data_IF_760251034788
#
_entry.id   IF_760251034788
#
_cell.length_a   1.000
_cell.length_b   1.000
_cell.length_c   1.000
_cell.angle_alpha   90.00
_cell.angle_beta   90.00
_cell.angle_gamma   90.00
#
_symmetry.space_group_name_H-M   'P 1'
#
loop_
_entity.id
_entity.type
_entity.pdbx_description
1 polymer ?
#
# COMPACT_ATOMS: atom_id res chain seq x y z
N UNK A 1 6.43 0.70 8.96
CA UNK A 1 5.49 1.49 8.41
C UNK A 1 5.50 2.90 8.82
N UNK A 2 5.79 3.38 10.14
CA UNK A 2 5.61 4.65 10.15
C UNK A 2 5.87 5.63 9.01
N UNK A 3 7.55 5.46 8.51
CA UNK A 3 8.51 6.01 7.71
C UNK A 3 8.51 5.91 6.56
N UNK A 4 8.60 4.28 6.51
CA UNK A 4 8.51 3.53 5.01
C UNK A 4 7.85 4.22 4.01
N UNK A 5 6.51 4.51 4.36
CA UNK A 5 5.29 4.36 3.25
C UNK A 5 5.11 5.51 2.83
N UNK A 6 4.91 6.29 4.18
CA UNK A 6 5.25 8.39 3.41
C UNK A 6 6.66 8.69 2.74
N UNK A 7 7.74 7.63 2.56
CA UNK A 7 8.46 7.70 2.25
C UNK A 7 8.49 7.55 0.87
N UNK A 8 7.92 6.47 0.20
CA UNK A 8 7.41 5.48 -1.06
C UNK A 8 6.04 6.78 -1.47
N UNK A 9 5.27 7.47 -0.84
CA UNK A 9 4.28 8.68 -0.91
C UNK A 9 5.41 9.51 -1.78
N UNK A 10 6.19 9.97 -1.16
CA UNK A 10 6.70 11.11 -1.54
C UNK A 10 7.43 10.69 -2.45
N UNK A 11 8.38 9.93 -3.27
CA UNK A 11 8.39 8.97 -4.59
C UNK A 11 7.32 9.11 -5.19
N UNK A 12 6.27 8.41 -5.07
CA UNK A 12 5.08 8.80 -5.90
C UNK A 12 4.85 9.90 -6.73
N UNK A 13 5.10 11.06 -5.21
CA UNK A 13 4.21 12.61 -5.77
C UNK A 13 5.42 12.54 -6.33
N UNK A 14 7.09 13.05 -6.19
CA UNK A 14 7.87 13.56 -7.13
C UNK A 14 7.73 13.08 -8.46
N UNK A 15 7.04 11.90 -8.72
CA UNK A 15 7.32 11.24 -9.98
C UNK A 15 6.19 11.31 -10.82
N UNK A 16 5.02 12.10 -10.50
CA UNK A 16 4.03 12.73 -10.69
C UNK A 16 3.91 13.63 -11.87
N UNK A 17 2.95 13.59 -12.91
CA UNK A 17 2.68 14.45 -14.04
C UNK A 17 2.72 15.61 -13.34
N UNK A 18 2.78 17.07 -14.14
CA UNK A 18 2.74 17.88 -13.38
C UNK A 18 1.40 18.83 -12.96
N UNK A 19 0.61 18.36 -14.36
CA UNK A 19 -0.70 18.30 -14.49
C UNK A 19 -1.72 17.63 -13.79
N UNK A 20 -1.02 16.95 -13.11
CA UNK A 20 -2.03 15.69 -11.84
C UNK A 20 -1.46 15.66 -10.56
N UNK A 21 -0.28 16.59 -10.92
CA UNK A 21 0.42 17.10 -9.34
C UNK A 21 -0.24 17.00 -7.94
N UNK A 22 -1.13 18.33 -8.09
CA UNK A 22 -1.86 19.09 -7.05
C UNK A 22 -3.00 17.70 -6.61
N UNK A 23 -3.58 17.04 -7.97
CA UNK A 23 -4.85 15.97 -7.29
C UNK A 23 -3.90 15.39 -6.38
N UNK A 24 -2.86 14.16 -7.32
CA UNK A 24 -2.20 13.47 -6.48
C UNK A 24 -1.93 12.96 -5.28
N UNK A 25 -1.26 14.75 -5.11
CA UNK A 25 -0.51 15.11 -3.95
C UNK A 25 -0.99 15.40 -2.72
N UNK A 26 -2.47 15.18 -2.95
CA UNK A 26 -3.49 15.32 -1.97
C UNK A 26 -4.26 14.13 -1.24
N UNK A 27 -4.28 12.84 -2.56
CA UNK A 27 -4.42 12.01 -1.76
C UNK A 27 -3.18 11.10 -1.61
N UNK A 28 -2.30 11.22 -1.71
CA UNK A 28 -1.32 10.65 -1.16
C UNK A 28 -0.81 11.09 -0.22
N UNK A 29 -0.78 12.33 0.05
CA UNK A 29 -0.23 13.20 1.25
C UNK A 29 -1.60 12.85 2.73
N UNK A 30 -2.88 12.47 2.27
CA UNK A 30 -3.76 12.13 3.33
C UNK A 30 -3.83 10.43 3.78
N UNK A 31 -3.62 9.33 2.73
CA UNK A 31 -3.03 8.07 2.51
C UNK A 31 -1.66 7.83 3.59
N UNK A 32 -0.56 8.79 3.20
CA UNK A 32 0.59 8.86 3.56
C UNK A 32 0.30 9.26 5.41
N UNK A 33 -0.40 10.08 5.76
CA UNK A 33 -0.79 10.78 7.19
C UNK A 33 -1.44 9.30 7.78
N UNK A 34 -2.60 8.88 7.40
CA UNK A 34 -3.54 8.19 7.78
C UNK A 34 -2.13 6.97 8.47
N UNK A 35 -1.67 6.50 7.09
CA UNK A 35 -0.33 5.10 7.39
C UNK A 35 0.20 5.56 8.62
N UNK A 36 1.00 6.79 8.80
CA UNK A 36 1.63 7.62 9.80
C UNK A 36 1.06 7.26 11.23
N UNK A 37 -0.01 7.42 11.72
CA UNK A 37 -0.90 8.01 12.34
C UNK A 37 -1.49 6.56 13.06
N UNK A 38 -2.39 5.92 12.28
CA UNK A 38 -2.95 4.75 12.70
C UNK A 38 -2.45 3.38 12.45
N UNK A 39 -1.02 3.39 11.59
CA UNK A 39 -0.77 2.44 10.57
C UNK A 39 -0.82 1.33 9.57
N UNK A 40 -2.39 1.89 9.04
CA UNK A 40 -3.32 1.33 8.30
C UNK A 40 -2.99 1.66 6.93
N UNK A 41 -2.16 0.68 6.36
CA UNK A 41 -1.04 1.29 5.34
C UNK A 41 -2.17 0.70 3.93
N UNK A 42 -3.25 -0.04 4.02
CA UNK A 42 -4.14 -0.56 2.87
C UNK A 42 -4.69 0.49 1.78
N UNK A 43 -4.69 2.15 2.34
CA UNK A 43 -4.84 2.75 1.18
C UNK A 43 -4.09 3.24 0.07
N UNK A 44 -2.91 3.57 0.65
CA UNK A 44 -1.82 3.58 0.00
C UNK A 44 -1.01 2.36 -0.61
N UNK A 45 -1.36 1.44 -0.38
CA UNK A 45 -1.11 -0.29 -1.04
C UNK A 45 -1.51 -0.04 -1.89
N UNK A 46 -3.22 0.21 -2.08
CA UNK A 46 -3.82 -0.35 -2.88
C UNK A 46 -3.89 0.63 -4.05
N UNK A 47 -3.18 1.97 -3.80
CA UNK A 47 -2.76 3.10 -4.72
C UNK A 47 -1.71 2.42 -6.32
N UNK A 48 -1.05 1.61 -5.61
CA UNK A 48 0.16 1.02 -6.41
C UNK A 48 -0.15 -0.57 -7.01
N UNK A 49 -0.76 -1.26 -5.78
CA UNK A 49 -0.90 -3.20 -6.06
C UNK A 49 -1.09 -3.28 -7.17
N UNK A 50 -2.21 -2.75 -7.81
CA UNK A 50 -2.96 -2.83 -8.97
C UNK A 50 -2.49 -2.50 -9.90
N UNK A 51 -1.60 -1.12 -10.03
CA UNK A 51 -1.24 -0.62 -11.15
C UNK A 51 0.51 -1.12 -11.39
N UNK A 52 1.21 -1.14 -10.29
CA UNK A 52 2.34 -1.72 -10.27
C UNK A 52 2.57 -2.80 -9.10
N UNK A 53 2.32 -3.99 -9.59
CA UNK A 53 3.18 -5.20 -8.63
C UNK A 53 4.37 -5.38 -8.50
N UNK A 54 5.20 -4.58 -9.04
CA UNK A 54 6.32 -5.12 -9.11
C UNK A 54 6.77 -4.31 -8.03
N UNK A 55 6.03 -2.62 -7.49
CA UNK A 55 6.38 -2.03 -6.56
C UNK A 55 5.97 -2.63 -5.11
N UNK A 56 4.86 -3.46 -5.17
CA UNK A 56 4.02 -4.41 -4.26
C UNK A 56 5.05 -5.42 -3.45
N UNK A 57 5.97 -6.04 -4.51
CA UNK A 57 6.53 -7.04 -4.40
C UNK A 57 7.96 -6.62 -3.43
N UNK A 58 8.51 -5.36 -4.08
CA UNK A 58 9.38 -4.47 -3.01
C UNK A 58 8.81 -4.18 -1.51
N UNK A 59 7.70 -3.57 -1.39
CA UNK A 59 7.42 -3.21 -0.72
C UNK A 59 7.19 -4.57 0.66
N UNK A 60 6.71 -5.75 0.23
CA UNK A 60 6.45 -6.80 0.76
C UNK A 60 8.19 -7.32 1.64
N UNK A 61 9.13 -6.99 0.44
CA UNK A 61 10.54 -7.60 0.69
C UNK A 61 11.02 -6.59 1.48
N UNK A 62 10.89 -5.18 1.44
CA UNK A 62 11.15 -4.22 2.21
C UNK A 62 10.75 -4.56 3.87
N UNK A 63 9.11 -4.72 4.37
CA UNK A 63 8.40 -4.79 4.75
C UNK A 63 9.45 -6.07 5.80
N UNK A 64 9.71 -7.10 5.27
CA UNK A 64 9.92 -8.28 6.08
C UNK A 64 11.28 -8.22 6.46
N UNK A 65 12.06 -7.22 6.00
CA UNK A 65 13.44 -6.44 6.05
C UNK A 65 13.57 -5.99 7.47
N UNK A 66 12.58 -5.18 7.58
CA UNK A 66 12.70 -4.12 8.40
C UNK A 66 12.00 -4.90 10.02
N UNK A 67 11.05 -5.46 10.22
CA UNK A 67 10.65 -6.77 11.07
C UNK A 67 11.75 -7.48 11.16
N UNK A 68 12.64 -8.06 10.24
CA UNK A 68 13.99 -8.88 10.81
C UNK A 68 14.74 -8.12 11.26
N UNK A 69 15.14 -6.95 11.24
CA UNK A 69 15.84 -5.50 12.21
C UNK A 69 15.38 -5.44 13.37
N UNK A 70 14.08 -5.01 13.40
CA UNK A 70 13.50 -4.77 14.82
C UNK A 70 13.78 -5.54 15.60
N UNK A 71 14.02 -6.85 14.97
CA UNK A 71 14.18 -8.38 16.15
C UNK A 71 15.43 -8.23 16.33
N UNK A 72 16.49 -7.87 15.42
CA UNK A 72 18.36 -8.41 16.04
C UNK A 72 18.36 -7.07 16.61
N UNK A 73 17.37 -6.02 16.69
CA UNK A 73 17.65 -4.81 17.59
C UNK A 73 16.85 -4.57 18.95
N UNK A 74 16.40 -5.83 19.20
CA UNK A 74 15.58 -6.14 20.33
C UNK A 74 14.63 -4.65 20.56
N UNK A 75 14.23 -4.67 19.74
CA UNK A 75 12.66 -3.55 20.12
C UNK A 75 11.69 -4.50 19.84
N UNK A 76 11.28 -4.19 20.88
CA UNK A 76 9.51 -4.90 21.67
C UNK A 76 8.85 -3.32 21.68
N UNK A 77 8.17 -3.06 20.95
CA UNK A 77 7.22 -1.98 21.57
C UNK A 77 5.44 -2.90 20.66
N UNK A 78 5.06 -3.11 21.65
CA UNK A 78 3.40 -3.73 21.81
C UNK A 78 2.68 -3.48 20.37
N UNK A 79 2.13 -4.44 19.38
CA UNK A 79 1.25 -3.99 18.64
C UNK A 79 -0.23 -4.26 19.11
N UNK A 80 -1.08 -3.78 19.13
CA UNK A 80 -2.67 -3.79 19.26
C UNK A 80 -3.32 -3.68 18.28
N UNK A 81 -2.84 -2.58 17.28
CA UNK A 81 -3.93 -2.15 16.22
C UNK A 81 -3.44 -2.05 15.04
N UNK A 82 -2.07 -1.85 14.62
CA UNK A 82 -1.25 -1.89 13.09
C UNK A 82 -0.31 -1.40 13.12
N UNK A 83 0.60 -0.66 14.52
CA UNK A 83 2.02 -0.71 14.07
C UNK A 83 2.10 0.79 13.49
N UNK A 84 0.98 2.05 13.79
CA UNK A 84 1.17 3.18 14.06
C UNK A 84 2.19 3.80 14.73
N UNK A 85 1.93 5.67 14.64
CA UNK A 85 2.37 6.44 15.30
C UNK A 85 1.85 5.76 16.78
N UNK A 86 0.42 5.87 17.01
CA UNK A 86 -0.19 5.66 17.90
C UNK A 86 0.11 4.70 18.98
N UNK A 87 0.23 3.30 18.49
CA UNK A 87 1.06 2.13 19.10
C UNK A 87 2.10 2.69 19.54
N UNK A 88 3.24 3.33 18.72
CA UNK A 88 4.21 4.12 19.52
C UNK A 88 4.15 4.63 20.27
N UNK A 89 3.49 5.19 20.26
CA UNK A 89 3.28 6.53 21.71
C UNK A 89 2.83 5.91 22.69
N UNK A 90 1.96 4.82 22.51
CA UNK A 90 0.90 4.40 24.07
C UNK A 90 2.13 3.08 24.38
N UNK A 91 2.22 2.39 23.61
CA UNK A 91 3.32 0.68 23.84
C UNK A 91 5.31 0.84 23.94
N UNK A 92 5.47 2.06 22.81
CA UNK A 92 6.44 2.75 23.08
C UNK A 92 7.01 3.69 24.48
N UNK A 93 6.55 4.91 23.95
CA UNK A 93 7.12 5.88 24.77
C UNK A 93 6.65 5.67 26.16
N UNK A 94 5.54 5.20 26.43
CA UNK A 94 4.57 5.42 27.60
C UNK A 94 5.01 4.19 28.78
N UNK A 95 5.44 3.54 27.57
CA UNK A 95 6.18 2.01 28.93
C UNK A 95 7.53 2.36 29.04
N UNK A 96 8.03 3.03 28.66
CA UNK A 96 9.50 3.67 29.08
C UNK A 96 10.10 2.93 28.08
N UNK A 97 11.68 3.36 27.82
CA UNK A 97 13.01 2.75 27.01
C UNK A 97 13.05 1.31 27.51
N UNK A 98 13.55 1.58 28.61
CA UNK A 98 14.26 0.33 29.27
C UNK A 98 13.19 -1.03 28.74
N UNK A 99 12.02 -1.09 28.96
CA UNK A 99 11.28 -2.21 28.24
C UNK A 99 11.13 -2.22 26.62
N UNK A 100 10.96 -0.97 26.55
CA UNK A 100 10.56 -1.07 24.87
C UNK A 100 11.84 -0.95 23.81
N UNK A 101 13.01 -0.52 24.12
CA UNK A 101 13.95 0.17 23.60
C UNK A 101 13.70 0.85 22.05
N UNK A 102 12.36 1.84 22.28
CA UNK A 102 11.90 2.70 20.91
C UNK A 102 12.38 3.87 20.56
N UNK A 103 13.39 3.67 21.11
CA UNK A 103 14.32 5.05 20.64
C UNK A 103 15.53 4.48 19.65
N UNK A 104 15.60 2.95 19.30
CA UNK A 104 16.25 2.93 18.45
C UNK A 104 15.44 2.72 16.63
N UNK A 105 14.15 2.75 17.13
CA UNK A 105 13.02 2.59 15.82
C UNK A 105 13.55 4.13 14.94
N UNK A 106 14.01 5.13 15.58
CA UNK A 106 13.90 6.51 14.84
C UNK A 106 15.26 6.40 14.03
N UNK A 107 16.34 6.21 14.16
CA UNK A 107 17.35 5.69 13.16
C UNK A 107 17.14 5.03 12.13
N UNK A 108 16.60 3.76 12.68
CA UNK A 108 16.16 2.50 11.38
C UNK A 108 15.09 3.44 10.62
N UNK A 109 13.93 3.92 11.35
CA UNK A 109 12.53 4.56 10.44
C UNK A 109 13.91 5.53 9.69
N UNK A 110 14.42 6.31 9.96
CA UNK A 110 14.75 7.44 9.13
C UNK A 110 15.81 6.69 7.71
N UNK A 111 16.59 5.27 8.00
CA UNK A 111 17.19 4.67 7.16
C UNK A 111 16.15 3.96 5.91
N UNK A 112 15.15 3.57 6.54
CA UNK A 112 14.23 3.53 5.85
C UNK A 112 12.88 4.56 5.27
N UNK A 113 13.17 5.59 5.31
CA UNK A 113 12.55 6.23 4.72
C UNK A 113 13.19 6.79 3.42
N UNK A 114 14.56 7.08 3.44
CA UNK A 114 15.82 7.16 2.81
C UNK A 114 15.69 5.80 1.57
N UNK A 115 15.68 4.94 2.06
CA UNK A 115 15.71 3.40 1.24
C UNK A 115 14.33 3.15 0.65
N UNK A 116 13.26 3.22 0.93
CA UNK A 116 12.00 3.12 0.47
C UNK A 116 12.06 5.02 -0.65
N UNK A 117 12.14 5.43 -0.37
CA UNK A 117 11.95 6.92 -1.41
C UNK A 117 13.27 6.72 -2.83
N UNK A 118 14.10 6.42 -2.32
CA UNK A 118 15.38 5.91 -3.56
C UNK A 118 15.14 4.22 -4.08
N UNK A 119 14.57 3.80 -3.40
CA UNK A 119 13.77 2.83 -4.37
C UNK A 119 12.47 2.84 -5.47
N UNK A 120 11.81 3.36 -4.73
CA UNK A 120 10.29 3.78 -5.26
C UNK A 120 10.70 4.32 -6.18
N UNK A 121 11.47 5.55 -6.07
CA UNK A 121 11.98 6.75 -6.91
C UNK A 121 12.51 6.16 -8.50
N UNK A 122 13.66 5.13 -8.11
CA UNK A 122 14.47 4.35 -9.62
C UNK A 122 13.48 3.49 -10.12
N UNK A 123 12.41 2.49 -9.44
CA UNK A 123 11.31 1.78 -9.77
C UNK A 123 10.59 1.97 -10.76
N UNK A 124 10.21 3.40 -9.92
CA UNK A 124 9.05 4.10 -11.24
C UNK A 124 9.30 4.84 -12.68
N UNK A 125 10.73 5.61 -12.09
CA UNK A 125 11.45 5.99 -13.44
C UNK A 125 11.97 5.22 -14.65
N UNK A 126 12.67 3.87 -13.95
CA UNK A 126 13.12 2.55 -14.82
C UNK A 126 11.77 1.65 -15.59
N UNK A 127 10.97 1.92 -14.81
CA UNK A 127 9.87 0.78 -15.17
C UNK A 127 9.28 1.40 -16.12
N UNK A 128 9.04 2.87 -15.64
CA UNK A 128 7.93 3.72 -16.07
C UNK A 128 6.32 3.59 -15.98
N UNK A 129 6.36 3.17 -14.84
CA UNK A 129 5.35 2.61 -13.47
C UNK A 129 3.98 3.34 -13.80
N UNK A 130 2.77 3.33 -14.27
CA UNK A 130 1.89 3.97 -14.21
C UNK A 130 0.94 4.55 -12.82
N UNK A 131 2.31 4.62 -11.81
CA UNK A 131 1.31 5.07 -10.35
C UNK A 131 0.40 5.66 -10.14
N UNK A 132 -0.59 6.65 -9.53
CA UNK A 132 -1.11 7.62 -9.46
C UNK A 132 -0.57 9.19 -9.31
N UNK A 133 -1.10 9.65 -10.32
CA UNK A 133 -0.24 11.19 -11.31
C UNK A 133 0.21 10.84 -12.33
N UNK A 134 0.65 9.38 -12.81
CA UNK A 134 1.26 9.33 -13.82
C UNK A 134 0.26 8.04 -14.73
N UNK A 135 -0.93 8.42 -14.79
CA UNK A 135 -2.07 7.83 -15.66
C UNK A 135 -1.97 8.55 -16.88
N UNK A 136 -2.10 7.76 -18.09
CA UNK A 136 -2.52 8.42 -19.46
C UNK A 136 -3.77 8.91 -19.75
N UNK A 137 -4.75 8.20 -18.75
CA UNK A 137 -6.28 8.71 -19.28
C UNK A 137 -6.47 9.84 -17.98
N UNK A 138 -7.53 10.33 -18.44
CA UNK A 138 -8.44 11.66 -17.92
C UNK A 138 -9.19 10.95 -16.94
N UNK A 139 -8.90 10.20 -16.29
CA UNK A 139 -9.77 9.44 -15.08
C UNK A 139 -8.81 10.42 -13.79
N UNK A 140 -9.97 10.98 -13.43
CA UNK A 140 -9.43 11.20 -12.03
C UNK A 140 -8.57 9.95 -11.43
N UNK A 141 -7.39 11.07 -10.37
CA UNK A 141 -6.83 9.80 -9.61
C UNK A 141 -7.26 9.54 -8.37
N UNK A 142 -7.58 8.18 -8.41
CA UNK A 142 -8.50 7.89 -7.16
C UNK A 142 -7.44 6.92 -6.46
N UNK A 143 -7.62 6.74 -5.72
CA UNK A 143 -7.20 6.06 -4.15
C UNK A 143 -8.85 4.70 -4.27
N UNK A 144 -8.21 3.83 -4.68
CA UNK A 144 -8.69 2.22 -5.07
C UNK A 144 -9.01 1.90 -3.43
N UNK A 145 -10.17 2.14 -3.18
CA UNK A 145 -10.60 1.36 -2.34
C UNK A 145 -11.15 0.02 -1.68
N UNK A 146 -11.41 -0.51 -0.53
CA UNK A 146 -12.04 -2.11 -1.06
C UNK A 146 -13.10 -2.27 -1.55
N UNK A 147 -13.76 -1.36 -1.13
CA UNK A 147 -15.05 -1.09 -1.85
C UNK A 147 -15.01 -1.03 -3.32
N UNK A 148 -14.03 0.38 -4.17
CA UNK A 148 -13.81 0.12 -5.18
C UNK A 148 -13.89 -1.15 -5.92
N UNK A 149 -13.03 -2.38 -5.23
CA UNK A 149 -12.58 -3.66 -5.54
C UNK A 149 -13.56 -4.87 -5.46
N UNK A 150 -14.34 -4.46 -4.57
CA UNK A 150 -15.62 -5.11 -4.59
C UNK A 150 -16.87 -4.96 -5.79
N UNK A 151 -16.94 -3.73 -5.59
CA UNK A 151 -17.49 -3.25 -6.82
C UNK A 151 -17.11 -3.69 -8.06
N UNK A 152 -16.24 -4.05 -8.84
CA UNK A 152 -15.39 -4.19 -10.13
C UNK A 152 -15.73 -5.22 -10.08
N UNK A 153 -15.21 -6.20 -8.80
CA UNK A 153 -15.43 -7.90 -8.76
C UNK A 153 -17.20 -7.95 -8.95
N UNK A 154 -18.10 -7.83 -8.42
CA UNK A 154 -19.76 -7.60 -8.71
C UNK A 154 -20.03 -7.38 -10.49
N UNK A 155 -19.70 -6.48 -10.93
CA UNK A 155 -19.93 -5.74 -12.20
C UNK A 155 -18.67 -6.91 -13.31
N UNK A 156 -17.60 -7.50 -12.86
CA UNK A 156 -17.38 -8.29 -13.76
C UNK A 156 -18.44 -9.65 -13.93
N UNK A 157 -18.29 -10.07 -12.38
CA UNK A 157 -19.47 -11.37 -12.38
C UNK A 157 -20.95 -11.35 -13.33
N UNK A 158 -21.91 -10.04 -13.17
CA UNK A 158 -22.59 -9.51 -13.54
C UNK A 158 -22.07 -9.47 -15.46
N UNK A 159 -21.20 -9.43 -15.86
CA UNK A 159 -20.78 -9.08 -17.01
C UNK A 159 -20.38 -10.59 -17.67
N UNK A 160 -20.12 -11.18 -16.88
CA UNK A 160 -19.67 -12.67 -17.28
C UNK A 160 -21.07 -13.65 -17.10
N UNK A 161 -22.00 -13.18 -15.99
CA UNK A 161 -23.54 -13.89 -16.25
C UNK A 161 -24.33 -13.45 -17.49
N UNK A 162 -24.17 -12.28 -17.44
CA UNK A 162 -24.80 -11.73 -19.56
C UNK A 162 -23.89 -12.22 -20.34
N UNK A 163 -22.95 -12.78 -20.30
CA UNK A 163 -22.33 -13.55 -21.70
C UNK A 163 -22.65 -15.11 -21.73
N UNK A 164 -23.40 -15.63 -20.37
CA UNK A 164 -23.14 -16.76 -20.16
C UNK A 164 -25.29 -17.05 -20.41
N UNK A 165 -25.31 -16.46 -21.04
CA UNK A 165 -27.11 -16.20 -21.27
C UNK A 165 -27.13 -16.32 -22.83
N UNK A 166 -26.10 -16.91 -23.32
CA UNK A 166 -26.09 -17.00 -24.52
C UNK A 166 -25.77 -18.51 -25.01
N UNK A 167 -26.40 -19.64 -24.73
CA UNK A 167 -26.25 -20.91 -25.35
C UNK A 167 -24.95 -21.37 -25.79
N UNK A 168 -24.75 -21.93 -24.61
CA UNK A 168 -23.51 -23.32 -24.56
C UNK A 168 -23.52 -23.80 -23.58
N UNK A 169 -23.85 -25.75 -23.49
CA UNK A 169 -23.85 -26.12 -22.39
C UNK A 169 -22.83 -26.59 -21.80
N UNK A 170 -21.45 -25.98 -22.17
CA UNK A 170 -20.08 -26.53 -21.96
C UNK A 170 -20.09 -25.02 -21.20
N UNK A 171 -20.47 -24.02 -20.96
CA UNK A 171 -20.57 -22.73 -19.62
C UNK A 171 -21.52 -23.32 -18.51
N UNK A 172 -22.63 -23.79 -18.82
CA UNK A 172 -22.94 -24.08 -17.33
C UNK A 172 -22.58 -25.23 -16.67
N UNK A 173 -22.13 -25.78 -16.96
CA UNK A 173 -21.03 -27.55 -16.83
C UNK A 173 -19.83 -26.21 -15.96
N UNK A 174 -19.20 -25.43 -16.60
CA UNK A 174 -18.33 -24.48 -15.96
C UNK A 174 -18.20 -23.43 -14.79
N UNK A 175 -19.65 -23.41 -14.51
CA UNK A 175 -20.31 -22.32 -13.56
C UNK A 175 -20.94 -23.35 -12.42
N UNK A 176 -21.29 -24.17 -12.53
CA UNK A 176 -21.36 -25.56 -11.32
C UNK A 176 -20.22 -25.86 -10.67
N UNK A 177 -18.85 -26.04 -11.34
CA UNK A 177 -17.97 -26.62 -10.89
C UNK A 177 -17.02 -25.40 -9.96
N UNK A 178 -17.15 -23.81 -10.55
CA UNK A 178 -16.92 -23.02 -9.53
C UNK A 178 -17.24 -22.54 -8.48
N UNK A 179 -18.98 -23.16 -8.18
CA UNK A 179 -19.76 -22.72 -7.15
C UNK A 179 -19.48 -23.77 -6.23
N UNK A 180 -18.91 -24.92 -6.44
CA UNK A 180 -18.71 -26.04 -5.69
C UNK A 180 -17.61 -26.11 -4.84
N UNK A 181 -16.66 -25.39 -5.23
CA UNK A 181 -15.37 -25.07 -4.10
C UNK A 181 -15.42 -24.41 -3.08
#
# INVERSE_FOLDING_TARGET
>A
MIFGLPGAALAMYRTAKPEKKKAAGGLLLSAALTCMLTGITEPLEFSFLFVAPVLFAVQVVLAGSAYMIAHILNIAVGLTFSGGFLDLLLFGILQGNAKTSWIRIIPVGIIYFFLYYFIFSFLIKKLDLKTPGREDNDEETKLYTKADVNARKEAGKTAGAAAATSGDPVSELITCLLYTS
#
